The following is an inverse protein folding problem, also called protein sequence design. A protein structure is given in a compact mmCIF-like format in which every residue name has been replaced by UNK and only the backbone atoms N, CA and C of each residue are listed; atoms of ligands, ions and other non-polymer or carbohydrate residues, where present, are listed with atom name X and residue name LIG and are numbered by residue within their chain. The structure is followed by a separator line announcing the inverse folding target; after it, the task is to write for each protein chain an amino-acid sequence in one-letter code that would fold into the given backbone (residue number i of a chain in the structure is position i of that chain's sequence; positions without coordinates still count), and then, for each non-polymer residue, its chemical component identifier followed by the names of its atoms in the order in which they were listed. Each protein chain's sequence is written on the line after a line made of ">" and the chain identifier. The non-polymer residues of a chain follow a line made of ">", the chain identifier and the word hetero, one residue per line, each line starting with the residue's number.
data_IF_590944502838
#
_entry.id   IF_590944502838
#
_cell.length_a   1.000
_cell.length_b   1.000
_cell.length_c   1.000
_cell.angle_alpha   90.00
_cell.angle_beta   90.00
_cell.angle_gamma   90.00
#
_symmetry.space_group_name_H-M   'P 1'
#
loop_
_entity.id
_entity.type
_entity.pdbx_description
1 polymer ?
#
# COMPACT_ATOMS: atom_id res chain seq x y z
N UNK A 1 0.24 10.40 13.86
CA UNK A 1 0.77 9.03 13.83
C UNK A 1 -0.31 8.27 13.77
N UNK A 2 -1.44 8.43 15.09
CA UNK A 2 -2.74 7.50 14.77
C UNK A 2 -4.06 7.74 13.60
N UNK A 3 -3.93 9.50 13.35
CA UNK A 3 -4.72 9.61 12.25
C UNK A 3 -4.39 8.85 10.67
N UNK A 4 -3.08 8.84 10.38
CA UNK A 4 -2.51 8.35 9.57
C UNK A 4 -2.78 6.90 9.62
N UNK A 5 -2.29 6.21 10.41
CA UNK A 5 -2.28 4.72 10.65
C UNK A 5 -4.01 4.13 10.77
N UNK A 6 -4.85 5.22 11.45
CA UNK A 6 -6.18 4.73 10.72
C UNK A 6 -6.47 5.06 9.54
N UNK A 7 -6.34 6.04 9.02
CA UNK A 7 -6.22 6.13 7.43
C UNK A 7 -5.97 5.33 6.53
N UNK A 8 -4.61 4.86 6.93
CA UNK A 8 -4.15 3.73 6.02
C UNK A 8 -4.48 2.58 6.39
N UNK A 9 -4.85 1.94 7.46
CA UNK A 9 -5.67 0.51 7.81
C UNK A 9 -7.04 0.64 7.21
N UNK A 10 -7.74 2.04 7.00
CA UNK A 10 -9.57 2.16 6.42
C UNK A 10 -8.97 1.75 5.29
N UNK A 11 -8.03 2.25 4.29
CA UNK A 11 -7.29 2.27 2.76
C UNK A 11 -7.46 0.83 2.49
N UNK A 12 -6.72 -0.02 3.49
CA UNK A 12 -6.03 -1.30 3.15
C UNK A 12 -7.25 -2.29 3.32
N UNK A 13 -8.34 -2.03 4.35
CA UNK A 13 -9.41 -2.50 3.87
C UNK A 13 -10.23 -2.48 3.01
N UNK A 14 -10.37 -1.26 2.30
CA UNK A 14 -10.87 -1.04 0.90
C UNK A 14 -10.49 -1.40 0.26
N UNK A 15 -9.25 -1.50 -0.07
CA UNK A 15 -8.46 -2.48 -1.15
C UNK A 15 -8.77 -3.69 -1.33
N UNK A 16 -8.62 -4.35 -0.03
CA UNK A 16 -9.26 -5.91 0.29
C UNK A 16 -10.88 -6.19 0.03
N UNK A 17 -11.41 -4.88 0.37
CA UNK A 17 -12.80 -5.35 -0.27
C UNK A 17 -13.77 -5.06 -1.16
N UNK A 18 -13.17 -4.29 -2.32
CA UNK A 18 -13.45 -3.96 -3.22
C UNK A 18 -12.19 -4.58 -4.31
N UNK A 19 -11.63 -5.66 -4.05
CA UNK A 19 -10.42 -6.13 -4.91
C UNK A 19 -10.15 -5.08 -6.42
N UNK A 20 -10.19 -6.05 -7.46
CA UNK A 20 -10.22 -5.85 -8.44
C UNK A 20 -10.57 -4.51 -8.77
N UNK A 21 -11.73 -3.87 -8.58
CA UNK A 21 -12.33 -2.80 -9.12
C UNK A 21 -11.48 -1.47 -8.53
N UNK A 22 -10.62 -1.07 -7.11
CA UNK A 22 -9.58 -0.61 -6.63
C UNK A 22 -8.39 -0.68 -7.49
N UNK A 23 -7.76 -1.89 -7.69
CA UNK A 23 -6.79 -1.88 -8.61
C UNK A 23 -6.78 -1.14 -10.11
N UNK A 24 -8.12 -0.56 -10.70
CA UNK A 24 -7.95 0.38 -12.22
C UNK A 24 -7.65 1.42 -11.66
N UNK A 25 -7.59 2.05 -9.83
CA UNK A 25 -7.23 2.78 -9.47
C UNK A 25 -5.80 3.70 -8.96
N UNK A 26 -5.07 2.09 -9.76
CA UNK A 26 -4.10 2.63 -8.80
C UNK A 26 -3.29 3.07 -10.52
N UNK A 27 -2.07 3.97 -10.05
CA UNK A 27 -1.31 4.75 -11.17
C UNK A 27 -0.77 4.28 -12.40
N UNK A 28 -0.64 3.10 -12.29
CA UNK A 28 0.25 2.21 -13.55
C UNK A 28 -0.87 1.23 -14.42
N UNK A 29 -1.72 1.24 -13.76
CA UNK A 29 -3.66 0.64 -14.13
C UNK A 29 -4.00 1.92 -15.04
N UNK A 30 -3.72 3.16 -14.97
CA UNK A 30 -4.70 4.48 -15.09
C UNK A 30 -3.86 4.51 -16.65
N UNK A 31 -2.55 4.11 -16.89
CA UNK A 31 -1.89 4.74 -18.19
C UNK A 31 -2.03 3.24 -19.58
N UNK A 32 -2.77 2.41 -18.91
CA UNK A 32 -3.22 1.29 -19.70
C UNK A 32 -4.34 1.22 -20.34
N UNK A 33 -4.55 0.78 -21.54
CA UNK A 33 -5.97 0.79 -22.22
C UNK A 33 -6.99 -0.47 -21.26
N UNK A 34 -7.93 -0.19 -21.46
CA UNK A 34 -9.27 -1.07 -20.67
C UNK A 34 -8.79 -2.20 -21.49
N UNK A 35 -8.81 -2.65 -22.90
CA UNK A 35 -8.47 -3.68 -22.93
C UNK A 35 -7.38 -4.90 -22.64
N UNK A 36 -6.25 -4.33 -22.39
CA UNK A 36 -4.80 -4.62 -21.97
C UNK A 36 -4.89 -5.18 -20.50
N UNK A 37 -5.74 -3.97 -19.81
CA UNK A 37 -6.32 -4.23 -17.87
C UNK A 37 -6.80 -5.72 -17.79
N UNK A 38 -7.61 -6.45 -18.86
CA UNK A 38 -8.14 -7.47 -18.90
C UNK A 38 -7.36 -8.60 -18.66
N UNK A 39 -5.66 -8.81 -19.30
CA UNK A 39 -5.18 -9.72 -19.35
C UNK A 39 -4.10 -9.77 -17.71
N UNK A 40 -4.57 -8.59 -17.38
CA UNK A 40 -3.96 -8.60 -15.26
C UNK A 40 -5.18 -9.40 -14.47
N UNK A 41 -4.22 -9.84 -13.85
CA UNK A 41 -5.04 -10.41 -12.55
C UNK A 41 -5.20 -8.84 -11.52
N UNK A 42 -5.94 -8.05 -11.94
CA UNK A 42 -6.47 -7.36 -11.08
C UNK A 42 -7.00 -7.61 -9.30
N UNK A 43 -7.50 -8.70 -9.30
CA UNK A 43 -7.44 -9.36 -8.11
C UNK A 43 -6.37 -9.74 -7.07
N UNK A 44 -5.38 -10.24 -7.89
CA UNK A 44 -3.98 -10.59 -7.03
C UNK A 44 -3.35 -8.71 -6.64
N UNK A 45 -3.45 -7.99 -7.43
CA UNK A 45 -2.87 -6.83 -7.45
C UNK A 45 -3.14 -5.99 -6.46
N UNK A 46 -4.71 -6.01 -6.42
CA UNK A 46 -5.22 -5.64 -5.54
C UNK A 46 -4.84 -5.62 -4.01
N UNK A 47 -5.43 -7.19 -3.85
CA UNK A 47 -4.64 -7.71 -2.71
C UNK A 47 -3.17 -7.82 -1.94
N UNK A 48 -2.16 -7.68 -2.86
CA UNK A 48 -0.96 -7.39 -2.76
C UNK A 48 -0.90 -6.04 -2.17
N UNK A 49 -1.51 -4.74 -3.17
CA UNK A 49 -1.58 -3.62 -2.44
C UNK A 49 -2.16 -3.04 -1.48
N UNK A 50 -3.40 -4.09 -0.92
CA UNK A 50 -3.91 -4.37 0.41
C UNK A 50 -3.05 -4.15 1.43
N UNK A 51 -2.27 -5.71 1.45
CA UNK A 51 -1.64 -6.08 2.06
C UNK A 51 0.03 -5.40 2.42
N UNK A 52 0.58 -4.52 1.38
CA UNK A 52 1.39 -3.24 1.55
C UNK A 52 0.72 -2.30 2.39
N UNK A 53 -0.48 -1.57 1.99
CA UNK A 53 -1.07 -0.70 3.18
C UNK A 53 -1.57 -1.08 4.54
N UNK A 54 -1.42 -2.40 4.47
CA UNK A 54 -2.04 -3.45 5.84
C UNK A 54 -0.48 -3.03 7.00
N UNK A 55 0.41 -3.77 6.00
CA UNK A 55 1.77 -4.03 6.80
C UNK A 55 2.72 -2.27 7.43
N UNK A 56 2.63 -1.50 6.32
CA UNK A 56 2.60 -0.16 6.56
C UNK A 56 1.38 0.52 8.14
N UNK A 57 -0.07 0.40 7.98
CA UNK A 57 -0.46 0.64 9.10
C UNK A 57 -0.01 -0.07 10.32
N UNK A 58 0.36 -1.66 10.15
CA UNK A 58 0.79 -2.24 11.10
C UNK A 58 2.28 -1.64 11.44
N UNK A 59 2.90 -0.85 10.75
CA UNK A 59 4.37 -0.40 11.60
C UNK A 59 4.09 1.26 11.89
N UNK A 60 2.86 1.75 11.25
CA UNK A 60 3.09 2.33 12.35
C UNK A 60 2.10 2.92 13.41
N UNK A 61 1.38 1.89 13.75
CA UNK A 61 0.36 1.29 14.68
C UNK A 61 1.95 0.55 15.88
N UNK A 62 2.51 0.18 15.33
CA UNK A 62 3.44 -0.44 16.57
C UNK A 62 4.40 1.01 17.35
N UNK A 63 4.81 1.86 15.87
CA UNK A 63 5.47 2.82 16.28
C UNK A 63 4.76 3.93 16.87
N UNK A 64 3.58 4.09 16.98
CA UNK A 64 2.25 5.02 17.84
C UNK A 64 2.30 4.22 19.37
N UNK A 65 2.47 2.76 19.42
CA UNK A 65 2.34 2.05 20.70
C UNK A 65 3.61 1.97 21.78
N UNK A 66 4.81 2.16 20.68
CA UNK A 66 6.09 2.46 21.56
C UNK A 66 6.32 4.06 21.94
N UNK A 67 6.06 5.16 21.06
CA UNK A 67 5.75 6.18 21.59
C UNK A 67 4.81 6.34 22.83
N UNK A 68 3.98 6.00 23.07
CA UNK A 68 2.92 6.04 24.38
C UNK A 68 3.84 5.15 25.64
N UNK A 69 4.59 4.06 25.23
CA UNK A 69 5.10 3.43 26.47
C UNK A 69 6.13 3.85 26.73
N UNK A 70 7.10 4.18 25.58
CA UNK A 70 8.58 4.55 25.75
C UNK A 70 9.07 5.77 25.68
N UNK A 71 8.78 6.86 24.67
CA UNK A 71 9.13 8.47 24.97
C UNK A 71 8.55 8.34 23.29
N UNK A 72 8.50 9.40 23.01
CA UNK A 72 8.02 10.41 21.78
C UNK A 72 8.92 10.65 21.03
N UNK A 73 10.32 10.13 20.90
CA UNK A 73 11.36 10.21 19.73
C UNK A 73 11.56 9.10 18.93
N UNK A 74 10.58 7.80 19.50
CA UNK A 74 10.63 6.73 18.91
C UNK A 74 9.73 7.12 17.69
N UNK A 75 8.48 7.60 17.90
CA UNK A 75 7.69 7.97 17.00
C UNK A 75 8.62 7.89 15.69
N UNK A 76 9.30 9.66 16.02
CA UNK A 76 9.97 10.41 15.01
C UNK A 76 10.92 8.80 14.32
N UNK A 77 11.65 7.90 14.70
CA UNK A 77 12.03 7.31 14.29
C UNK A 77 11.62 6.30 13.15
N UNK A 78 10.54 5.40 14.07
CA UNK A 78 9.36 4.83 13.00
C UNK A 78 8.35 5.37 11.97
N UNK A 79 8.36 6.87 11.95
CA UNK A 79 7.94 7.63 10.56
C UNK A 79 8.72 7.76 9.74
N UNK A 80 10.02 8.03 9.93
CA UNK A 80 11.03 8.19 9.13
C UNK A 80 11.49 7.01 8.32
N UNK A 81 11.12 5.22 9.10
CA UNK A 81 11.48 4.59 8.10
C UNK A 81 10.56 4.34 7.71
N UNK A 82 9.19 4.40 7.97
CA UNK A 82 7.91 4.40 7.27
C UNK A 82 8.01 5.21 5.70
N UNK A 83 8.34 6.37 5.78
CA UNK A 83 8.51 7.35 4.99
C UNK A 83 9.37 6.63 3.93
N UNK A 84 10.98 6.18 4.10
CA UNK A 84 12.16 5.40 3.68
C UNK A 84 11.54 4.64 3.12
N UNK A 85 10.45 3.76 4.08
CA UNK A 85 9.90 2.39 2.83
C UNK A 85 8.72 2.66 2.23
N UNK A 86 8.39 4.12 2.08
CA UNK A 86 6.86 4.32 1.44
C UNK A 86 7.37 4.87 0.09
N UNK A 87 9.15 5.87 0.18
CA UNK A 87 9.37 6.04 -1.30
C UNK A 87 10.03 4.66 -1.99
N UNK A 88 11.02 3.85 -1.15
CA UNK A 88 11.50 2.88 -2.02
C UNK A 88 10.36 1.90 -2.79
N UNK A 89 9.03 1.84 -1.85
CA UNK A 89 8.05 0.88 -2.45
C UNK A 89 7.84 1.28 -3.96
N UNK A 90 7.33 3.00 -3.91
CA UNK A 90 6.47 3.68 -4.41
C UNK A 90 7.19 3.84 -6.32
N UNK A 91 8.52 4.19 -5.72
CA UNK A 91 9.46 4.18 -6.81
C UNK A 91 9.64 2.99 -7.79
N UNK A 92 9.60 1.60 -6.71
CA UNK A 92 9.26 0.59 -7.80
C UNK A 92 8.73 0.60 -9.46
N UNK A 93 9.40 0.84 -10.66
CA UNK A 93 8.99 1.15 -11.75
C UNK A 93 7.61 0.63 -11.61
N UNK A 94 6.12 1.52 -11.74
CA UNK A 94 4.75 1.10 -11.95
C UNK A 94 4.20 -0.35 -12.38
N UNK A 95 5.01 0.60 -13.86
CA UNK A 95 5.06 -0.64 -15.46
C UNK A 95 5.96 -1.85 -14.84
N UNK A 96 6.77 -1.97 -14.45
CA UNK A 96 7.28 -3.66 -14.33
C UNK A 96 6.56 -4.15 -13.21
N UNK A 97 5.81 -3.38 -11.95
CA UNK A 97 5.51 -4.09 -10.81
C UNK A 97 4.08 -4.75 -11.40
N UNK A 98 3.12 -4.13 -12.60
CA UNK A 98 2.48 -4.43 -12.99
C UNK A 98 2.65 -5.47 -13.77
N UNK A 99 3.32 -5.38 -14.59
CA UNK A 99 4.01 -6.68 -15.64
C UNK A 99 3.37 -8.53 -14.94
N UNK A 100 4.00 -8.31 -13.97
CA UNK A 100 3.90 -9.56 -12.84
C UNK A 100 2.77 -10.04 -12.75
N UNK A 101 1.55 -9.58 -13.05
CA UNK A 101 0.01 -10.04 -12.59
C UNK A 101 -0.43 -10.10 -13.91
N UNK A 102 -0.03 -10.26 -15.49
CA UNK A 102 -0.41 -10.83 -16.57
C UNK A 102 -0.56 -12.38 -16.41
N UNK A 103 -1.99 -12.13 -16.61
CA UNK A 103 -2.50 -13.81 -16.99
C UNK A 103 -2.16 -14.48 -17.85
N UNK A 104 -1.00 -15.15 -17.12
CA UNK A 104 -0.76 -16.33 -18.54
C UNK A 104 -1.88 -17.22 -18.79
#
# INVERSE_FOLDING_TARGET
>A
MFFTATLLFILGILFLIIKGPAAKWLAGMQYLPIKERKEYDLDRLAKDTGKQFFSWAGLLWIGAFLSYVLNDKLAMAAFGLWILLFIKNTHIDPRKDIEQYKRN
#
